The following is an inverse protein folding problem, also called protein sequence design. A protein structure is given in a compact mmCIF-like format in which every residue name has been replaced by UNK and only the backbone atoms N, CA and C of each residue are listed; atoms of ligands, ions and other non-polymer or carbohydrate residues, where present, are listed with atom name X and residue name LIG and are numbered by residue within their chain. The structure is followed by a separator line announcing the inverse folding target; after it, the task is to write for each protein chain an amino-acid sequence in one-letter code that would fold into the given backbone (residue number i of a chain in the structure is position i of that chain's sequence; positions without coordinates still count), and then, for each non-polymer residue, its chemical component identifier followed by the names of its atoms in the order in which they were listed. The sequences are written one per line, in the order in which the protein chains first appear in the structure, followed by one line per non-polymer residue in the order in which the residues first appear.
data_IF_171726987935
#
_entry.id   IF_171726987935
#
_cell.length_a   1.000
_cell.length_b   1.000
_cell.length_c   1.000
_cell.angle_alpha   90.00
_cell.angle_beta   90.00
_cell.angle_gamma   90.00
#
_symmetry.space_group_name_H-M   'P 1'
#
loop_
_entity.id
_entity.type
_entity.pdbx_description
1 polymer ?
#
# COMPACT_ATOMS: atom_id res chain seq x y z
N UNK A 1 -11.05 -26.57 17.40
CA UNK A 1 -9.76 -25.99 17.43
C UNK A 1 -8.58 -26.73 16.93
N UNK A 2 -8.43 -27.32 16.13
CA UNK A 2 -7.69 -28.12 15.24
C UNK A 2 -7.88 -27.76 13.87
N UNK A 3 -9.15 -27.34 13.57
CA UNK A 3 -9.33 -26.51 11.74
C UNK A 3 -8.66 -25.37 11.74
N UNK A 4 -8.76 -24.14 12.78
CA UNK A 4 -8.34 -22.98 12.66
C UNK A 4 -6.63 -23.02 12.65
N UNK A 5 -6.21 -24.29 12.97
CA UNK A 5 -4.80 -24.04 12.75
C UNK A 5 -4.24 -24.78 11.27
N UNK A 6 -4.87 -25.95 11.11
CA UNK A 6 -4.66 -26.12 9.43
C UNK A 6 -4.86 -24.98 8.15
N UNK A 7 -6.32 -24.55 8.53
CA UNK A 7 -6.56 -23.32 8.06
C UNK A 7 -5.44 -22.13 7.71
N UNK A 8 -4.79 -21.42 9.16
CA UNK A 8 -4.02 -20.32 9.50
C UNK A 8 -2.42 -21.08 8.70
N UNK A 9 -2.25 -22.08 8.77
CA UNK A 9 -1.16 -22.60 8.21
C UNK A 9 -0.99 -22.98 6.76
N UNK A 10 -2.41 -23.06 6.17
CA UNK A 10 -2.43 -22.84 4.75
C UNK A 10 -2.54 -21.70 4.00
N UNK A 11 -2.72 -20.42 4.77
CA UNK A 11 -2.71 -19.05 4.69
C UNK A 11 -1.33 -18.71 4.48
N UNK A 12 -0.68 -18.71 5.51
CA UNK A 12 0.91 -18.85 5.52
C UNK A 12 1.58 -19.09 4.29
N UNK A 13 1.69 -20.19 4.16
CA UNK A 13 1.74 -21.16 2.75
C UNK A 13 1.83 -20.54 1.61
N UNK A 14 0.36 -19.97 1.55
CA UNK A 14 -0.22 -19.45 0.08
C UNK A 14 0.64 -18.00 0.17
N UNK A 15 1.02 -17.02 1.49
CA UNK A 15 1.04 -16.53 1.16
C UNK A 15 3.28 -16.16 1.16
N UNK A 16 3.72 -17.17 1.62
CA UNK A 16 4.78 -17.92 1.29
C UNK A 16 5.43 -17.96 -0.06
N UNK A 17 4.86 -18.64 -1.13
CA UNK A 17 4.54 -18.90 -2.39
C UNK A 17 4.31 -17.59 -2.81
N UNK A 18 3.59 -16.57 -2.97
CA UNK A 18 3.07 -15.63 -3.43
C UNK A 18 4.61 -14.71 -3.58
N UNK A 19 5.22 -14.45 -2.08
CA UNK A 19 6.19 -13.07 -1.89
C UNK A 19 7.14 -14.28 -2.30
N UNK A 20 7.60 -15.33 -2.22
CA UNK A 20 8.43 -16.28 -2.71
C UNK A 20 8.60 -15.87 -4.69
N UNK A 21 7.77 -16.15 -5.36
CA UNK A 21 7.61 -15.06 -6.71
C UNK A 21 7.47 -13.76 -6.67
N UNK A 22 7.03 -13.17 -6.30
CA UNK A 22 7.04 -11.68 -6.11
C UNK A 22 8.91 -10.98 -5.69
N UNK A 23 9.29 -11.55 -5.27
CA UNK A 23 10.65 -11.52 -4.80
C UNK A 23 11.79 -12.12 -5.80
N UNK A 24 11.08 -12.82 -6.40
CA UNK A 24 12.12 -13.71 -7.56
C UNK A 24 11.99 -12.63 -8.66
N UNK A 25 10.82 -12.40 -9.44
CA UNK A 25 10.34 -11.62 -10.28
C UNK A 25 10.83 -10.07 -10.17
N UNK A 26 10.75 -9.66 -9.28
CA UNK A 26 11.43 -8.08 -8.89
C UNK A 26 12.45 -7.90 -7.76
N UNK A 27 13.62 -8.96 -7.85
CA UNK A 27 14.71 -8.99 -6.81
C UNK A 27 15.20 -8.10 -6.71
N UNK A 28 15.83 -7.64 -8.01
CA UNK A 28 16.91 -6.47 -8.04
C UNK A 28 16.14 -5.10 -8.06
N UNK A 29 14.74 -4.50 -8.28
CA UNK A 29 13.92 -3.53 -7.71
C UNK A 29 14.13 -3.41 -6.59
N UNK A 30 13.10 -4.37 -5.87
CA UNK A 30 12.63 -4.82 -4.12
C UNK A 30 14.62 -4.20 -3.54
N UNK A 31 15.02 -5.09 -4.07
CA UNK A 31 16.64 -5.00 -3.17
C UNK A 31 16.65 -3.48 -3.38
N UNK A 32 17.00 -2.72 -4.46
CA UNK A 32 17.56 -1.35 -4.46
C UNK A 32 16.75 -0.46 -3.04
N UNK A 33 15.39 -0.73 -3.15
CA UNK A 33 14.04 0.11 -2.67
C UNK A 33 14.63 -0.26 -1.10
N UNK A 34 14.41 -1.21 -0.70
CA UNK A 34 14.72 -2.05 0.72
C UNK A 34 16.28 -1.19 1.17
N UNK A 35 17.43 -1.20 -0.23
CA UNK A 35 18.07 -0.25 0.49
C UNK A 35 18.13 1.05 1.15
N UNK A 36 17.03 1.81 -0.22
CA UNK A 36 16.97 3.56 0.30
C UNK A 36 15.88 3.28 1.46
N UNK A 37 15.16 2.38 1.45
CA UNK A 37 14.25 2.48 2.64
C UNK A 37 15.26 2.49 3.97
N UNK A 38 16.43 1.55 3.72
CA UNK A 38 17.17 1.92 5.55
C UNK A 38 17.47 3.05 5.68
N UNK A 39 18.01 3.92 4.76
CA UNK A 39 18.11 5.60 5.50
C UNK A 39 17.32 6.08 6.19
N UNK A 40 17.83 6.68 7.66
CA UNK A 40 16.36 7.29 8.39
C UNK A 40 16.44 8.32 8.15
N UNK A 41 16.01 8.86 7.05
CA UNK A 41 15.21 10.12 6.62
C UNK A 41 13.86 10.19 6.16
N UNK A 42 13.16 10.78 6.65
CA UNK A 42 11.24 10.68 6.66
C UNK A 42 11.30 10.99 4.99
N UNK A 43 11.97 11.83 4.30
CA UNK A 43 11.46 12.12 3.28
C UNK A 43 11.66 11.00 2.43
N UNK A 44 13.14 10.28 2.35
CA UNK A 44 13.74 9.35 1.56
C UNK A 44 12.72 8.44 1.38
N UNK A 45 12.48 8.06 2.99
CA UNK A 45 11.42 7.41 2.89
C UNK A 45 10.05 7.32 1.87
N UNK A 46 9.82 8.38 2.34
CA UNK A 46 8.63 8.37 1.86
C UNK A 46 8.56 8.25 0.17
N UNK A 47 9.33 8.58 -0.57
CA UNK A 47 10.03 8.22 -1.86
C UNK A 47 9.79 6.90 -2.30
N UNK A 48 10.89 6.05 -1.00
CA UNK A 48 11.28 4.50 -1.44
C UNK A 48 9.71 3.72 -1.40
N UNK A 49 8.64 3.90 -0.01
CA UNK A 49 7.30 3.98 0.06
C UNK A 49 6.65 3.78 -1.13
N UNK A 50 6.57 4.97 -1.70
CA UNK A 50 5.87 5.04 -3.15
C UNK A 50 6.03 4.40 -4.10
N UNK A 51 7.72 4.48 -4.10
CA UNK A 51 8.23 3.42 -5.54
C UNK A 51 8.11 1.73 -5.15
N UNK A 52 8.05 1.61 -3.70
CA UNK A 52 8.11 -0.21 -3.27
C UNK A 52 6.18 -0.35 -3.75
N UNK A 53 5.52 0.09 -2.82
CA UNK A 53 4.14 -0.28 -3.32
C UNK A 53 4.15 -0.07 -4.65
N UNK A 54 4.15 0.74 -5.75
CA UNK A 54 4.00 0.31 -6.87
C UNK A 54 4.53 -0.49 -7.87
N UNK A 55 5.69 -0.92 -7.40
CA UNK A 55 6.41 -2.37 -7.68
C UNK A 55 5.91 -3.52 -7.22
N UNK A 56 5.12 -3.76 -6.89
CA UNK A 56 4.44 -4.86 -5.92
C UNK A 56 2.66 -4.80 -6.24
N UNK A 57 1.68 -5.26 -6.40
CA UNK A 57 0.21 -5.36 -6.43
C UNK A 57 0.13 -4.35 -7.32
N UNK A 58 0.32 -3.10 -7.54
CA UNK A 58 0.17 -2.04 -8.41
C UNK A 58 1.43 -2.22 -9.81
N UNK A 59 2.29 -3.12 -9.80
CA UNK A 59 2.61 -3.42 -11.23
C UNK A 59 1.49 -4.29 -11.83
N UNK A 60 1.24 -5.51 -11.35
CA UNK A 60 0.59 -6.22 -11.26
C UNK A 60 -0.71 -5.88 -12.36
N UNK A 61 -1.62 -5.04 -11.39
CA UNK A 61 -3.07 -4.65 -11.26
C UNK A 61 -2.62 -3.99 -13.27
N UNK A 62 -1.57 -2.84 -13.29
CA UNK A 62 -1.54 -1.99 -14.23
C UNK A 62 -1.46 -3.27 -15.60
N UNK A 63 -0.93 -4.21 -15.40
CA UNK A 63 -0.26 -4.99 -17.12
C UNK A 63 -0.73 -6.03 -16.75
N UNK A 64 -2.20 -6.02 -16.38
CA UNK A 64 -2.80 -7.24 -16.58
C UNK A 64 -2.46 -8.59 -16.70
N UNK A 65 -1.39 -8.59 -15.74
CA UNK A 65 -0.65 -10.25 -15.55
C UNK A 65 -1.36 -10.50 -14.61
N UNK A 66 -2.74 -10.03 -14.46
CA UNK A 66 -3.57 -10.91 -13.61
C UNK A 66 -4.05 -12.92 -14.64
N UNK A 67 -3.69 -12.61 -15.87
CA UNK A 67 -3.76 -14.09 -16.06
C UNK A 67 -2.65 -15.08 -15.67
N UNK A 68 -1.69 -14.70 -15.46
CA UNK A 68 -0.27 -15.43 -14.68
C UNK A 68 -0.65 -15.52 -13.04
N UNK A 69 -1.39 -14.80 -12.83
CA UNK A 69 -1.73 -14.72 -11.40
C UNK A 69 -2.96 -16.03 -11.07
N UNK A 70 -3.53 -15.59 -12.08
CA UNK A 70 -5.33 -16.26 -11.97
C UNK A 70 -4.63 -18.15 -12.76
N UNK A 71 -3.11 -18.29 -12.79
CA UNK A 71 -3.35 -19.62 -12.97
C UNK A 71 -2.91 -20.25 -11.04
N UNK A 72 -2.85 -19.68 -9.87
CA UNK A 72 -2.23 -19.66 -8.93
C UNK A 72 -4.14 -19.13 -8.14
N UNK A 73 -4.74 -20.19 -7.18
CA UNK A 73 -5.51 -19.96 -6.39
C UNK A 73 -5.95 -18.86 -5.31
N UNK A 74 -5.09 -17.31 -5.73
CA UNK A 74 -5.45 -16.77 -4.63
C UNK A 74 -6.71 -15.65 -4.79
N UNK A 75 -7.56 -15.22 -3.67
CA UNK A 75 -8.20 -14.16 -4.03
C UNK A 75 -8.06 -13.12 -4.01
N UNK A 76 -8.43 -12.12 -4.54
CA UNK A 76 -8.01 -10.68 -4.48
C UNK A 76 -8.35 -10.32 -3.06
N UNK A 77 -8.64 -10.45 -1.75
CA UNK A 77 -8.77 -10.14 -0.58
C UNK A 77 -7.10 -10.84 -0.18
N UNK A 78 -6.73 -11.94 -0.88
CA UNK A 78 -5.50 -12.71 -0.44
C UNK A 78 -4.46 -11.71 -0.46
N UNK A 79 -4.54 -11.25 -1.64
CA UNK A 79 -3.44 -10.54 -2.65
C UNK A 79 -3.12 -9.07 -2.20
N UNK A 80 -4.46 -8.50 -1.51
CA UNK A 80 -4.38 -6.91 -1.32
C UNK A 80 -3.64 -7.48 0.23
N UNK A 81 -4.04 -8.37 0.96
CA UNK A 81 -3.46 -8.37 2.36
C UNK A 81 -1.87 -9.03 2.46
N UNK A 82 -1.70 -9.89 1.61
CA UNK A 82 -0.43 -10.55 1.77
C UNK A 82 0.87 -9.36 1.08
N UNK A 83 0.23 -8.27 0.19
CA UNK A 83 1.05 -6.75 -0.34
C UNK A 83 1.14 -6.12 0.89
N UNK A 84 -0.45 -5.90 1.46
CA UNK A 84 0.19 -5.04 2.68
C UNK A 84 1.15 -5.32 4.06
N UNK A 85 0.68 -6.59 5.01
CA UNK A 85 1.76 -7.08 5.52
C UNK A 85 3.13 -7.48 4.98
N UNK A 86 3.58 -7.67 3.83
CA UNK A 86 4.83 -7.65 3.54
C UNK A 86 5.23 -6.44 3.21
N UNK A 87 4.76 -5.11 3.06
CA UNK A 87 4.98 -3.41 2.89
C UNK A 87 5.13 -3.50 4.20
N UNK A 88 3.98 -3.51 5.13
CA UNK A 88 4.16 -2.99 6.71
C UNK A 88 5.73 -3.73 6.94
N UNK A 89 5.90 -4.83 7.02
CA UNK A 89 6.93 -5.72 7.42
C UNK A 89 8.47 -5.05 7.21
N UNK A 90 8.23 -4.70 5.71
CA UNK A 90 9.24 -4.30 4.86
C UNK A 90 9.68 -2.77 5.73
N UNK A 91 9.11 -2.16 5.50
CA UNK A 91 8.55 -0.56 6.58
C UNK A 91 8.94 -1.06 8.00
N UNK A 92 8.18 -1.74 8.69
CA UNK A 92 8.87 -1.38 9.89
C UNK A 92 9.85 -2.07 10.64
N UNK A 93 10.80 -3.23 9.47
CA UNK A 93 12.27 -3.69 9.86
C UNK A 93 12.73 -2.73 9.83
N UNK A 94 12.87 -1.76 8.37
CA UNK A 94 13.62 -1.04 8.11
C UNK A 94 14.22 0.41 8.67
N UNK A 95 12.78 0.45 9.57
CA UNK A 95 12.68 1.72 10.11
C UNK A 95 12.91 1.58 11.27
N UNK A 96 13.18 -0.03 12.00
CA UNK A 96 13.15 -0.05 13.40
C UNK A 96 15.13 -0.16 13.34
N UNK A 97 15.54 -0.78 12.35
CA UNK A 97 17.31 -0.83 11.87
C UNK A 97 17.75 0.72 11.73
N UNK A 98 16.62 1.30 10.99
CA UNK A 98 17.74 2.69 10.65
C UNK A 98 17.67 3.70 12.05
N UNK A 99 16.63 3.64 12.56
CA UNK A 99 16.90 4.71 14.10
C UNK A 99 17.75 3.63 15.03
N UNK A 100 17.97 2.45 14.85
CA UNK A 100 19.07 1.68 15.60
C UNK A 100 20.77 2.67 15.95
N UNK A 101 20.88 3.36 14.94
CA UNK A 101 21.99 3.63 14.58
C UNK A 101 21.82 5.46 15.29
N UNK A 102 20.80 6.11 15.52
CA UNK A 102 20.35 7.16 15.43
C UNK A 102 20.26 7.57 17.13
N UNK A 103 21.21 8.50 17.68
CA UNK A 103 20.81 8.48 19.04
C UNK A 103 19.87 9.81 19.32
N UNK A 104 18.43 8.82 19.69
CA UNK A 104 17.48 9.05 19.74
C UNK A 104 16.71 8.36 20.78
N UNK A 105 15.54 8.79 21.65
CA UNK A 105 14.52 8.35 22.78
C UNK A 105 13.93 7.35 22.13
N UNK A 106 13.88 6.29 22.97
CA UNK A 106 13.19 5.28 22.54
C UNK A 106 11.73 5.59 22.11
N UNK A 107 10.94 6.83 22.31
CA UNK A 107 9.78 7.59 22.14
C UNK A 107 9.81 7.69 20.66
N UNK A 108 10.79 8.69 20.55
CA UNK A 108 11.19 9.14 19.33
C UNK A 108 11.39 8.07 18.37
N UNK A 109 11.84 6.91 19.23
CA UNK A 109 12.09 5.62 17.84
C UNK A 109 10.69 4.71 17.57
N UNK A 110 10.05 5.29 18.24
CA UNK A 110 8.66 4.17 18.24
C UNK A 110 7.79 5.48 17.21
N UNK A 111 7.54 6.68 17.53
CA UNK A 111 7.42 7.48 16.76
C UNK A 111 7.62 7.43 15.65
N UNK A 112 8.86 7.87 15.21
CA UNK A 112 9.34 7.45 13.25
C UNK A 112 8.68 5.88 12.89
N UNK A 113 8.46 5.15 13.71
CA UNK A 113 8.34 3.78 13.02
C UNK A 113 7.05 4.35 12.49
N UNK A 114 6.38 4.54 13.51
CA UNK A 114 4.75 5.06 13.27
C UNK A 114 4.52 5.94 11.75
N UNK A 115 5.25 6.85 11.85
CA UNK A 115 5.16 8.04 10.91
C UNK A 115 4.95 6.97 9.31
N UNK A 116 6.58 6.14 9.46
CA UNK A 116 6.70 5.27 8.51
C UNK A 116 4.91 4.37 7.96
N UNK A 117 4.67 4.15 9.30
CA UNK A 117 3.22 3.03 9.02
C UNK A 117 2.17 4.04 8.60
N UNK A 118 2.08 5.40 9.20
CA UNK A 118 1.08 6.59 8.37
C UNK A 118 1.22 6.60 7.31
N UNK A 119 2.47 6.71 6.24
CA UNK A 119 2.39 7.30 5.17
C UNK A 119 2.41 5.98 4.14
N UNK A 120 2.67 4.47 5.02
CA UNK A 120 1.93 3.33 3.64
C UNK A 120 0.84 2.69 3.56
N UNK A 121 -0.05 2.98 4.97
CA UNK A 121 -1.35 2.83 4.94
C UNK A 121 -1.78 3.87 3.78
N UNK A 122 -1.51 5.33 3.53
CA UNK A 122 -2.04 6.30 2.47
C UNK A 122 -1.45 6.26 1.16
N UNK A 123 0.21 6.07 1.14
CA UNK A 123 0.59 5.91 0.05
C UNK A 123 -0.05 4.41 -0.73
N UNK A 124 -0.12 3.27 0.14
CA UNK A 124 -0.42 2.01 -0.81
C UNK A 124 -1.81 2.20 -0.92
N UNK A 125 -2.74 2.81 0.00
CA UNK A 125 -4.14 2.73 -0.47
C UNK A 125 -4.79 3.43 -1.78
N UNK A 126 -4.04 4.84 -1.52
CA UNK A 126 -3.85 5.86 -2.83
C UNK A 126 -3.51 5.15 -4.01
N UNK A 127 -2.46 4.67 -3.94
CA UNK A 127 -2.23 3.95 -5.47
C UNK A 127 -3.26 2.59 -5.93
N UNK A 128 -3.75 1.95 -4.82
CA UNK A 128 -4.56 0.70 -5.34
C UNK A 128 -6.10 1.13 -5.72
N UNK A 129 -6.74 2.51 -5.27
CA UNK A 129 -7.63 3.09 -5.37
C UNK A 129 -7.60 3.66 -7.49
N UNK A 130 -6.10 4.43 -7.80
CA UNK A 130 -5.57 4.91 -8.96
C UNK A 130 -5.74 3.74 -9.93
N UNK A 131 -5.26 2.80 -9.35
CA UNK A 131 -4.84 1.46 -10.21
C UNK A 131 -6.59 1.00 -10.49
N UNK A 132 -6.83 0.52 -9.78
CA UNK A 132 -8.17 0.05 -10.09
C UNK A 132 -9.41 1.13 -11.29
N UNK A 133 -9.08 2.37 -10.93
CA UNK A 133 -9.44 3.17 -11.95
C UNK A 133 -8.79 3.09 -13.32
N UNK A 134 -7.74 2.40 -13.28
CA UNK A 134 -6.85 2.35 -15.07
C UNK A 134 -6.25 3.60 -14.99
N UNK A 135 -6.03 5.09 -13.59
CA UNK A 135 -5.51 5.86 -13.72
C UNK A 135 -3.31 5.49 -13.23
N UNK A 136 -2.68 5.94 -13.77
CA UNK A 136 -1.40 5.70 -13.68
C UNK A 136 -1.40 6.48 -11.63
N UNK A 137 -1.07 5.24 -11.28
CA UNK A 137 -0.95 5.23 -9.91
C UNK A 137 0.28 5.88 -9.20
N UNK A 138 1.41 5.20 -10.08
CA UNK A 138 2.58 6.13 -9.37
C UNK A 138 2.81 7.35 -9.60
N UNK A 139 1.89 8.02 -10.92
CA UNK A 139 2.18 9.47 -11.43
C UNK A 139 0.98 10.38 -10.29
N UNK A 140 -0.02 10.11 -10.17
CA UNK A 140 -0.76 10.26 -9.40
C UNK A 140 -1.28 10.63 -7.79
N UNK A 141 -0.45 9.17 -7.81
CA UNK A 141 -0.21 9.20 -6.01
C UNK A 141 0.84 10.22 -5.48
N UNK A 142 2.18 10.40 -6.65
CA UNK A 142 2.95 11.70 -6.70
C UNK A 142 2.73 12.64 -6.16
N UNK A 143 1.79 13.09 -7.27
CA UNK A 143 1.12 14.15 -7.24
C UNK A 143 -0.26 14.56 -5.50
N UNK A 144 -0.62 13.59 -5.49
CA UNK A 144 -1.73 13.16 -4.20
C UNK A 144 -0.87 14.00 -3.01
N UNK A 145 0.49 13.39 -2.76
CA UNK A 145 1.70 13.57 -1.94
C UNK A 145 1.95 14.72 -1.75
N UNK A 146 2.29 15.87 -3.40
CA UNK A 146 2.30 17.11 -3.05
C UNK A 146 1.12 17.95 -2.17
N UNK A 147 0.23 17.56 -3.14
CA UNK A 147 -0.87 18.19 -2.68
C UNK A 147 -1.39 18.03 -1.41
N UNK A 148 -1.10 16.59 -0.69
CA UNK A 148 -1.51 16.61 0.74
C UNK A 148 -0.47 17.64 1.82
N UNK A 149 0.82 17.39 1.00
CA UNK A 149 2.07 18.55 2.12
C UNK A 149 1.93 19.68 1.66
N UNK A 150 1.22 20.18 1.01
CA UNK A 150 0.76 21.47 0.52
C UNK A 150 -0.40 21.90 1.58
N UNK A 151 -1.31 20.94 1.36
CA UNK A 151 -2.76 21.25 1.99
C UNK A 151 -2.23 21.03 3.72
N UNK A 152 -1.90 20.61 4.11
CA UNK A 152 -1.01 19.81 5.45
C UNK A 152 -0.10 20.67 6.12
N UNK A 153 0.88 21.63 5.41
CA UNK A 153 1.79 22.98 5.56
C UNK A 153 0.47 23.98 5.11
N UNK A 154 -0.71 24.69 5.05
CA UNK A 154 -0.86 25.61 5.15
C UNK A 154 -1.79 26.16 6.14
N UNK A 155 -1.17 26.57 7.19
CA UNK A 155 -1.32 27.36 8.63
C UNK A 155 -0.44 26.53 9.91
N UNK A 156 -1.37 26.23 10.91
CA UNK A 156 -1.01 25.54 11.64
C UNK A 156 -1.66 24.70 12.19
N UNK A 157 -0.95 23.22 13.38
CA UNK A 157 -1.87 22.65 13.81
C UNK A 157 -2.41 22.33 14.89
N UNK A 158 -2.26 23.76 15.62
CA UNK A 158 -2.76 24.26 16.77
C UNK A 158 -3.85 24.82 16.80
N UNK A 159 -4.57 24.21 17.89
CA UNK A 159 -6.22 24.34 17.78
C UNK A 159 -6.47 26.15 18.45
N UNK A 160 -5.36 26.67 18.87
CA UNK A 160 -5.99 28.13 19.69
C UNK A 160 -4.83 28.80 19.07
N UNK A 161 -4.95 28.15 17.76
CA UNK A 161 -4.05 29.46 16.87
C UNK A 161 -5.42 30.61 15.70
N UNK A 162 -4.61 31.43 15.48
CA UNK A 162 -5.91 31.91 14.86
C UNK A 162 -5.51 31.45 13.35
N UNK A 163 -4.34 30.75 12.72
CA UNK A 163 -4.34 30.14 11.51
C UNK A 163 -4.54 28.54 11.64
N UNK A 164 -4.96 28.22 12.73
CA UNK A 164 -5.80 27.06 12.78
C UNK A 164 -6.02 26.08 11.44
N UNK A 165 -5.27 24.77 10.72
CA UNK A 165 -5.81 24.12 9.23
C UNK A 165 -5.93 22.85 10.31
N UNK A 166 -7.08 22.62 10.18
CA UNK A 166 -7.65 21.10 10.67
C UNK A 166 -7.03 20.30 9.76
N UNK A 167 -6.89 20.02 8.39
CA UNK A 167 -6.45 19.10 7.74
C UNK A 167 -4.79 19.09 8.43
N UNK A 168 -4.11 19.82 8.87
CA UNK A 168 -2.90 19.61 8.86
C UNK A 168 -2.93 17.94 10.13
N UNK A 169 -3.93 17.99 10.70
CA UNK A 169 -3.70 17.20 12.16
C UNK A 169 -4.40 15.55 11.20
N UNK A 170 -4.48 15.51 9.85
CA UNK A 170 -5.26 13.92 9.67
C UNK A 170 -3.80 13.94 8.34
N UNK A 171 -3.46 15.05 7.38
CA UNK A 171 -2.66 14.74 6.55
C UNK A 171 -1.24 13.49 6.95
N UNK A 172 -1.19 12.82 5.70
CA UNK A 172 0.09 11.84 6.01
C UNK A 172 1.20 12.06 5.44
N UNK A 173 1.69 13.30 5.25
CA UNK A 173 3.25 13.86 5.05
C UNK A 173 3.06 14.83 6.15
N UNK A 174 2.29 15.66 6.60
CA UNK A 174 2.73 16.42 7.71
C UNK A 174 2.13 16.18 8.81
N UNK A 175 1.55 14.82 9.44
CA UNK A 175 1.08 14.22 10.45
C UNK A 175 1.67 15.33 11.76
N UNK A 176 0.45 16.34 11.86
CA UNK A 176 0.31 17.49 12.75
C UNK A 176 -0.53 16.82 13.79
N UNK A 177 -0.92 15.74 14.00
CA UNK A 177 -1.79 14.87 15.04
C UNK A 177 -1.27 13.25 14.82
N UNK A 178 -0.61 12.62 14.84
CA UNK A 178 0.03 11.46 14.63
C UNK A 178 -1.50 10.03 14.78
N UNK A 179 -2.17 10.51 16.02
CA UNK A 179 -3.19 9.70 15.77
C UNK A 179 -4.33 10.16 15.08
N UNK A 180 -4.59 10.91 14.62
CA UNK A 180 -5.47 11.44 13.90
C UNK A 180 -5.34 11.49 12.39
N UNK A 181 -4.15 10.99 12.09
CA UNK A 181 -3.42 11.19 10.84
C UNK A 181 -3.07 9.55 10.54
N UNK A 182 -3.08 8.43 11.78
CA UNK A 182 -3.40 7.27 11.37
C UNK A 182 -4.39 6.30 11.50
N UNK A 183 -5.55 6.99 12.00
CA UNK A 183 -6.76 6.91 11.73
C UNK A 183 -7.42 6.77 10.13
N UNK A 184 -7.02 8.61 9.86
CA UNK A 184 -7.42 8.67 8.62
C UNK A 184 -6.39 8.09 7.48
N UNK A 185 -5.11 7.63 7.79
CA UNK A 185 -4.50 6.77 6.48
C UNK A 185 -5.08 5.30 6.60
N UNK A 186 -5.44 4.28 8.00
CA UNK A 186 -6.26 3.34 8.05
C UNK A 186 -7.29 3.91 7.29
N UNK A 187 -8.31 5.02 7.33
CA UNK A 187 -9.41 4.77 6.73
C UNK A 187 -9.30 4.69 4.71
N UNK A 188 -8.40 5.50 4.69
CA UNK A 188 -8.00 5.48 3.48
C UNK A 188 -7.87 3.84 2.75
N UNK A 189 -7.05 3.32 3.35
CA UNK A 189 -6.48 1.97 3.37
C UNK A 189 -7.50 1.04 3.50
N UNK A 190 -8.20 1.18 3.96
CA UNK A 190 -9.35 0.42 4.31
C UNK A 190 -10.84 0.43 3.39
N UNK A 191 -11.05 2.01 2.74
CA UNK A 191 -11.54 2.22 1.59
C UNK A 191 -11.34 1.53 0.35
N UNK A 192 -9.72 1.62 0.53
CA UNK A 192 -9.24 0.86 -1.17
C UNK A 192 -9.39 -0.44 -0.78
N UNK A 193 -9.41 -1.40 0.20
CA UNK A 193 -9.70 -2.79 0.62
C UNK A 193 -10.63 -2.93 -0.28
N UNK A 194 -12.08 -1.64 0.07
CA UNK A 194 -13.64 -2.25 -0.32
C UNK A 194 -13.44 -2.38 -1.67
N UNK A 195 -12.79 -0.45 -2.62
CA UNK A 195 -12.84 -0.58 -3.68
C UNK A 195 -12.29 -1.92 -4.79
N UNK A 196 -11.26 -2.00 -4.25
CA UNK A 196 -10.05 -3.77 -4.79
C UNK A 196 -11.41 -4.97 -4.92
N UNK A 197 -11.91 -5.26 -3.60
CA UNK A 197 -12.43 -5.67 -3.52
C UNK A 197 -14.00 -6.35 -4.49
N UNK A 198 -14.50 -5.17 -4.39
CA UNK A 198 -16.14 -4.85 -5.38
C UNK A 198 -15.72 -5.44 -6.53
N UNK A 199 -14.92 -5.23 -7.30
CA UNK A 199 -15.10 -5.19 -8.70
C UNK A 199 -15.32 -6.16 -9.13
N UNK A 200 -15.22 -6.70 -8.72
CA UNK A 200 -15.88 -8.96 -9.46
C UNK A 200 -16.87 -9.05 -8.31
N UNK A 201 -17.63 -8.57 -7.70
CA UNK A 201 -19.00 -8.72 -7.17
C UNK A 201 -20.38 -8.54 -8.13
N UNK A 202 -20.31 -7.57 -9.61
CA UNK A 202 -21.36 -7.73 -10.36
C UNK A 202 -20.79 -6.61 -11.81
N UNK A 203 -20.77 -7.99 -12.63
CA UNK A 203 -21.07 -7.81 -14.18
C UNK A 203 -21.67 -8.75 -14.19
N UNK A 204 -23.24 -8.71 -13.99
CA UNK A 204 -24.19 -10.06 -14.76
C UNK A 204 -24.22 -9.72 -16.38
N UNK A 205 -23.77 -8.73 -16.94
CA UNK A 205 -24.16 -8.80 -18.39
C UNK A 205 -22.90 -8.64 -19.51
N UNK A 206 -21.81 -9.41 -19.37
CA UNK A 206 -21.21 -9.51 -20.49
C UNK A 206 -21.15 -11.27 -21.23
N UNK A 207 -22.53 -11.96 -20.56
CA UNK A 207 -21.74 -13.61 -20.77
C UNK A 207 -23.34 -14.02 -21.55
N UNK A 208 -23.98 -13.65 -22.81
CA UNK A 208 -24.84 -14.68 -23.34
C UNK A 208 -24.64 -13.88 -24.99
N UNK A 209 -24.44 -14.64 -25.91
CA UNK A 209 -24.39 -14.66 -27.03
C UNK A 209 -23.82 -14.31 -27.92
N UNK A 210 -22.84 -15.13 -28.30
CA UNK A 210 -22.70 -15.20 -29.57
C UNK A 210 -21.55 -16.55 -29.92
N UNK A 211 -22.12 -17.73 -30.21
CA UNK A 211 -21.71 -18.90 -31.02
C UNK A 211 -22.99 -19.38 -31.46
N UNK A 212 -22.60 -18.85 -32.82
CA UNK A 212 -23.36 -19.08 -33.80
C UNK A 212 -22.25 -19.25 -35.37
N UNK A 213 -21.56 -20.70 -35.47
CA UNK A 213 -21.55 -21.44 -36.49
C UNK A 213 -20.84 -20.90 -37.50
N UNK A 214 -19.75 -22.04 -38.11
CA UNK A 214 -18.97 -22.11 -39.10
C UNK A 214 -19.92 -21.97 -39.99
N UNK A 215 -19.00 -21.40 -41.17
CA UNK A 215 -18.97 -21.66 -42.91
C UNK A 215 -17.77 -21.05 -43.02
N UNK A 216 -16.69 -21.61 -43.92
CA UNK A 216 -16.32 -22.58 -44.96
C UNK A 216 -17.25 -22.43 -46.19
N UNK A 217 -17.07 -21.53 -47.03
CA UNK A 217 -16.75 -21.70 -48.37
C UNK A 217 -15.37 -21.04 -48.77
#
# INVERSE_FOLDING_TARGET
MSDYKTGFSLELKKMDVYLEKELTEKTGRIAILMLILLLPNFFVKEFAILFLSSSLLIHDIRHQNVEILYSLPFSKKEMFSFNLIFLCLAVFITSAFGEIFIDNTIVEKLEFILRSLILIFSIFGIQVILSEFNIDAVVFSFIAEIFDAILGNFGTPDINSSNFNPYSLISFTKQGNLVMSLVFSILICFISYLVYTRKDGENPHEGFGSNKLKQTD
#
